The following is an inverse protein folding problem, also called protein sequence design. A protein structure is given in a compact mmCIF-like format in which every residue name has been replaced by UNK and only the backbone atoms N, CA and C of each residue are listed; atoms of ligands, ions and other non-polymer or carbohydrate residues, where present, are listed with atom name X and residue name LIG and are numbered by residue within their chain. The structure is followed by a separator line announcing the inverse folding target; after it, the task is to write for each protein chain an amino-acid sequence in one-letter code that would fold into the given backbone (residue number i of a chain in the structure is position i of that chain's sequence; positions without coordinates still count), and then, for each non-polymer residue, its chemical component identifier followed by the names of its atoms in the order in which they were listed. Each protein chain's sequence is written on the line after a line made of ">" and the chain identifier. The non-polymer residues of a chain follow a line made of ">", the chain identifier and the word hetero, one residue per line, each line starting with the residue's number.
data_IF_848969614041
#
_entry.id   IF_848969614041
#
_cell.length_a   1.000
_cell.length_b   1.000
_cell.length_c   1.000
_cell.angle_alpha   90.00
_cell.angle_beta   90.00
_cell.angle_gamma   90.00
#
_symmetry.space_group_name_H-M   'P 1'
#
loop_
_entity.id
_entity.type
_entity.pdbx_description
1 polymer ?
#
# COMPACT_ATOMS: atom_id res chain seq x y z
N UNK A 1 -12.50 -25.73 -26.54
CA UNK A 1 -11.91 -26.74 -25.28
C UNK A 1 -11.41 -25.49 -24.08
N UNK A 2 -12.29 -26.05 -22.78
CA UNK A 2 -11.92 -24.92 -21.42
C UNK A 2 -10.74 -25.40 -21.06
N UNK A 3 -9.98 -24.43 -20.83
CA UNK A 3 -8.71 -25.16 -20.58
C UNK A 3 -8.49 -25.54 -18.93
N UNK A 4 -7.56 -26.08 -18.24
CA UNK A 4 -7.43 -25.75 -17.09
C UNK A 4 -6.93 -24.14 -16.75
N UNK A 5 -6.65 -23.63 -15.31
CA UNK A 5 -6.35 -22.64 -14.68
C UNK A 5 -5.12 -23.13 -14.70
N UNK A 6 -3.74 -21.79 -15.65
CA UNK A 6 -2.49 -22.26 -15.20
C UNK A 6 -1.71 -21.67 -13.65
N UNK A 7 -2.56 -21.88 -12.68
CA UNK A 7 -1.91 -21.66 -11.24
C UNK A 7 -2.28 -23.26 -10.60
N UNK A 8 -0.60 -23.75 -9.89
CA UNK A 8 -0.43 -24.62 -9.51
C UNK A 8 -1.10 -24.97 -8.55
N UNK A 9 -1.78 -25.79 -8.50
CA UNK A 9 -2.84 -26.34 -7.08
C UNK A 9 -4.04 -26.32 -8.00
N UNK A 10 -4.82 -25.38 -8.62
CA UNK A 10 -5.52 -25.42 -9.27
C UNK A 10 -6.62 -26.17 -9.97
N UNK A 11 -7.87 -26.53 -9.27
CA UNK A 11 -8.45 -27.38 -10.29
C UNK A 11 -9.41 -26.82 -11.12
N UNK A 12 -9.76 -25.30 -10.98
CA UNK A 12 -10.64 -24.58 -11.73
C UNK A 12 -10.37 -24.58 -13.27
N UNK A 13 -11.39 -24.43 -13.90
CA UNK A 13 -11.50 -24.29 -15.58
C UNK A 13 -10.63 -22.88 -15.76
N UNK A 14 -10.05 -22.33 -16.52
CA UNK A 14 -9.82 -21.21 -17.12
C UNK A 14 -11.06 -20.14 -17.72
N UNK A 15 -11.17 -19.11 -17.47
CA UNK A 15 -11.99 -18.05 -17.44
C UNK A 15 -12.55 -17.76 -18.62
N UNK A 16 -13.05 -17.81 -19.74
CA UNK A 16 -13.08 -16.65 -21.12
C UNK A 16 -11.48 -17.11 -21.71
N UNK A 17 -11.03 -16.42 -22.47
CA UNK A 17 -9.44 -16.18 -23.06
C UNK A 17 -8.13 -16.12 -22.16
N UNK A 18 -8.68 -16.51 -20.78
CA UNK A 18 -7.65 -16.27 -19.52
C UNK A 18 -7.21 -17.58 -19.95
N UNK A 19 -5.57 -17.22 -19.47
CA UNK A 19 -5.19 -18.74 -18.68
C UNK A 19 -5.42 -19.36 -17.40
N UNK A 20 -5.94 -18.26 -16.52
CA UNK A 20 -6.36 -18.27 -15.22
C UNK A 20 -7.83 -18.35 -15.06
N UNK A 21 -8.80 -19.05 -13.96
CA UNK A 21 -9.45 -19.14 -13.61
C UNK A 21 -10.16 -17.49 -13.18
N UNK A 22 -11.46 -17.23 -13.11
CA UNK A 22 -12.23 -16.25 -12.62
C UNK A 22 -11.50 -15.82 -11.01
N UNK A 23 -11.93 -16.51 -10.19
CA UNK A 23 -11.11 -16.21 -8.85
C UNK A 23 -9.77 -15.29 -8.90
N UNK A 24 -8.56 -16.41 -9.63
CA UNK A 24 -7.06 -16.59 -9.76
C UNK A 24 -7.28 -14.59 -10.57
N UNK A 25 -7.81 -14.55 -11.61
CA UNK A 25 -8.35 -13.27 -12.50
C UNK A 25 -8.61 -12.20 -11.24
N UNK A 26 -9.25 -12.02 -10.76
CA UNK A 26 -9.73 -11.32 -9.68
C UNK A 26 -8.70 -11.12 -8.38
N UNK A 27 -8.15 -12.12 -8.18
CA UNK A 27 -7.12 -11.89 -7.21
C UNK A 27 -5.89 -11.21 -7.64
N UNK A 28 -5.22 -11.73 -9.02
CA UNK A 28 -4.25 -10.64 -9.38
C UNK A 28 -4.97 -9.18 -9.73
N UNK A 29 -5.25 -9.17 -10.46
CA UNK A 29 -6.34 -7.90 -10.65
C UNK A 29 -6.71 -6.91 -9.23
N UNK A 30 -6.26 -7.51 -8.41
CA UNK A 30 -6.75 -7.23 -6.77
C UNK A 30 -5.53 -6.62 -5.80
N UNK A 31 -4.43 -8.16 -6.17
CA UNK A 31 -3.50 -7.64 -5.45
C UNK A 31 -2.08 -7.88 -5.53
N UNK A 32 -2.21 -7.92 -6.93
CA UNK A 32 -0.73 -7.41 -8.01
C UNK A 32 -0.21 -9.33 -8.50
N UNK A 33 -0.38 -10.02 -8.21
CA UNK A 33 -0.22 -11.60 -8.07
C UNK A 33 -1.53 -12.71 -7.67
N UNK A 34 -1.64 -13.41 -8.40
CA UNK A 34 -2.84 -14.84 -8.26
C UNK A 34 -2.48 -15.19 -7.11
N UNK A 35 -1.48 -15.32 -6.60
CA UNK A 35 -1.37 -16.25 -5.25
C UNK A 35 -0.68 -15.65 -4.32
N UNK A 36 -0.33 -14.13 -4.41
CA UNK A 36 -0.47 -13.02 -3.08
C UNK A 36 -1.94 -13.11 -2.17
N UNK A 37 -1.36 -13.33 -0.83
CA UNK A 37 -2.35 -12.99 -0.11
C UNK A 37 -2.28 -11.95 0.38
N UNK A 38 -3.73 -11.19 0.87
CA UNK A 38 -4.40 -9.79 1.00
C UNK A 38 -3.09 -9.53 2.43
N UNK A 39 -2.73 -8.66 2.44
CA UNK A 39 -1.82 -7.81 3.79
C UNK A 39 -3.20 -7.35 4.48
N UNK A 40 -3.59 -7.51 5.76
CA UNK A 40 -4.48 -7.08 6.44
C UNK A 40 -4.54 -5.86 7.14
N UNK A 41 -5.35 -4.77 7.59
CA UNK A 41 -5.38 -4.28 8.51
C UNK A 41 -4.95 -4.70 10.23
N UNK A 42 -5.08 -5.94 10.07
CA UNK A 42 -4.44 -6.33 11.83
C UNK A 42 -3.13 -6.57 11.60
N UNK A 43 -2.62 -7.32 10.53
CA UNK A 43 -1.29 -7.48 9.93
C UNK A 43 -0.47 -5.86 10.36
N UNK A 44 -0.67 -5.24 9.75
CA UNK A 44 -0.04 -4.10 9.52
C UNK A 44 -0.54 -2.92 10.87
N UNK A 45 -1.41 -2.73 12.05
CA UNK A 45 -1.44 -2.16 12.99
C UNK A 45 -0.26 -1.94 13.54
N UNK A 46 0.73 -2.91 14.15
CA UNK A 46 1.64 -2.86 15.12
C UNK A 46 2.81 -1.54 14.60
N UNK A 47 3.27 -2.41 13.15
CA UNK A 47 3.63 -1.19 12.19
C UNK A 47 3.32 0.33 11.77
N UNK A 48 2.36 0.80 11.88
CA UNK A 48 1.48 1.89 11.84
C UNK A 48 1.72 2.45 13.48
N UNK A 49 1.50 2.09 14.09
CA UNK A 49 2.24 2.21 15.81
C UNK A 49 3.62 2.26 16.09
N UNK A 50 4.45 1.94 15.43
CA UNK A 50 5.60 1.85 15.88
C UNK A 50 6.44 3.19 14.75
N UNK A 51 5.82 3.59 14.00
CA UNK A 51 6.22 4.87 12.96
C UNK A 51 5.49 5.83 13.67
N UNK A 52 3.96 5.70 13.89
CA UNK A 52 3.38 6.97 15.11
C UNK A 52 4.36 7.21 15.72
N UNK A 53 4.49 6.39 17.14
CA UNK A 53 5.47 6.40 18.62
C UNK A 53 6.96 7.34 17.53
N UNK A 54 7.74 6.83 16.44
CA UNK A 54 8.44 7.92 16.44
C UNK A 54 8.05 9.13 15.97
N UNK A 55 6.93 9.30 15.54
CA UNK A 55 6.60 10.71 14.99
C UNK A 55 6.42 11.71 16.10
N UNK A 56 5.50 10.95 17.51
CA UNK A 56 5.77 11.63 18.59
C UNK A 56 6.45 12.16 19.38
N UNK A 57 7.67 10.65 19.18
CA UNK A 57 8.76 10.96 20.09
C UNK A 57 10.15 12.21 19.43
N UNK A 58 9.79 12.23 18.19
CA UNK A 58 10.67 13.36 17.62
C UNK A 58 10.13 13.88 16.49
N UNK A 59 8.73 14.94 16.89
CA UNK A 59 8.11 15.72 16.14
C UNK A 59 9.16 16.74 15.29
N UNK A 60 10.16 17.43 15.42
CA UNK A 60 11.03 18.19 14.96
C UNK A 60 11.98 18.05 14.41
N UNK A 61 11.96 16.43 13.95
CA UNK A 61 13.06 15.75 13.00
C UNK A 61 12.59 16.48 11.63
N UNK A 62 13.94 16.80 11.24
CA UNK A 62 14.00 17.51 9.74
C UNK A 62 13.60 16.26 8.29
N UNK A 63 13.83 15.05 8.60
CA UNK A 63 13.53 14.18 7.78
C UNK A 63 11.42 14.24 7.98
N UNK A 64 10.95 14.18 8.16
CA UNK A 64 9.30 14.40 8.45
C UNK A 64 9.22 15.76 7.40
N UNK A 65 10.02 17.03 7.75
CA UNK A 65 9.89 17.76 6.48
C UNK A 65 10.32 17.62 5.26
N UNK A 66 11.49 16.72 5.36
CA UNK A 66 12.02 16.11 3.70
C UNK A 66 11.01 15.13 3.31
N UNK A 67 9.56 14.28 3.73
CA UNK A 67 9.00 13.61 3.64
C UNK A 67 7.57 14.73 3.49
N UNK A 68 7.72 14.90 4.28
CA UNK A 68 6.37 16.11 3.32
C UNK A 68 6.84 16.94 2.21
N UNK A 69 7.57 17.32 1.95
CA UNK A 69 8.22 18.03 0.84
C UNK A 69 8.37 17.40 -0.68
N UNK A 70 8.63 15.75 -0.34
CA UNK A 70 8.65 14.94 -1.43
C UNK A 70 7.31 14.76 -1.58
N UNK A 71 6.29 14.36 -0.93
CA UNK A 71 5.05 13.81 -1.01
C UNK A 71 3.99 15.39 -1.63
N UNK A 72 4.36 16.44 -1.21
CA UNK A 72 4.20 17.77 -1.54
C UNK A 72 4.48 17.63 -2.80
N UNK A 73 5.46 17.76 -3.23
CA UNK A 73 5.91 17.79 -4.98
C UNK A 73 4.97 16.81 -5.61
N UNK A 74 5.02 15.89 -5.44
CA UNK A 74 4.62 14.43 -5.88
C UNK A 74 2.98 15.12 -6.41
N UNK A 75 1.80 15.70 -5.21
CA UNK A 75 1.26 16.14 -5.20
C UNK A 75 0.65 16.96 -6.39
N UNK A 76 1.92 18.41 -5.97
CA UNK A 76 1.81 19.09 -6.92
C UNK A 76 1.99 18.83 -8.47
N UNK A 77 2.67 17.71 -9.31
CA UNK A 77 2.75 17.39 -9.64
C UNK A 77 1.52 16.29 -10.69
N UNK A 78 0.78 15.99 -9.68
CA UNK A 78 -0.86 15.21 -9.85
C UNK A 78 -1.92 16.47 -10.46
N UNK A 79 -1.78 17.78 -9.30
CA UNK A 79 -2.62 18.48 -9.87
C UNK A 79 -2.29 19.06 -10.54
N UNK A 80 -1.35 19.20 -11.49
CA UNK A 80 -0.86 19.59 -13.20
C UNK A 80 -1.29 18.92 -13.85
N UNK A 81 -1.21 17.59 -13.75
CA UNK A 81 -1.64 16.89 -14.70
C UNK A 81 -2.95 16.94 -14.85
N UNK A 82 -4.11 17.04 -13.64
CA UNK A 82 -5.69 17.02 -13.42
C UNK A 82 -5.74 18.40 -14.22
N UNK A 83 -5.41 19.28 -13.91
CA UNK A 83 -5.56 20.91 -14.82
C UNK A 83 -5.02 20.61 -16.08
N UNK A 84 -4.20 20.12 -16.96
CA UNK A 84 -4.20 19.98 -17.66
C UNK A 84 -5.62 18.76 -18.21
N UNK A 85 -6.13 18.32 -17.70
CA UNK A 85 -7.21 17.29 -18.58
C UNK A 85 -8.01 18.32 -18.82
N UNK A 86 -8.33 19.34 -17.45
CA UNK A 86 -9.55 20.33 -17.23
C UNK A 86 -9.56 21.44 -18.34
N UNK A 87 -8.41 21.67 -19.17
CA UNK A 87 -8.22 22.36 -20.14
C UNK A 87 -7.90 22.18 -21.52
N UNK A 88 -8.67 20.40 -21.68
CA UNK A 88 -8.50 19.62 -22.62
C UNK A 88 -7.14 19.13 -23.05
N UNK A 89 -6.46 19.35 -22.54
CA UNK A 89 -4.95 18.26 -23.25
C UNK A 89 -5.28 16.78 -23.12
N UNK A 90 -4.57 16.50 -24.60
CA UNK A 90 -4.64 15.07 -24.34
C UNK A 90 -3.42 14.31 -23.31
N UNK A 91 -3.94 13.10 -22.70
CA UNK A 91 -3.43 12.82 -21.87
C UNK A 91 -3.81 11.05 -21.10
N UNK A 92 -2.76 10.29 -20.54
CA UNK A 92 -3.27 9.00 -19.94
C UNK A 92 -4.35 9.21 -18.92
N UNK A 93 -5.18 7.81 -19.79
CA UNK A 93 -6.41 8.22 -18.66
C UNK A 93 -6.73 7.40 -17.15
N UNK A 94 -4.90 6.52 -17.02
CA UNK A 94 -4.58 5.93 -15.98
C UNK A 94 -3.74 6.23 -15.16
N UNK A 95 -3.11 8.02 -15.77
CA UNK A 95 -2.44 8.67 -15.17
C UNK A 95 -3.16 9.45 -14.38
N UNK A 96 -4.43 10.08 -15.31
CA UNK A 96 -5.21 11.04 -14.53
C UNK A 96 -5.80 10.14 -13.51
N UNK A 97 -6.71 8.97 -13.45
CA UNK A 97 -6.66 8.24 -12.49
C UNK A 97 -5.96 8.08 -10.94
N UNK A 98 -4.57 8.02 -11.64
CA UNK A 98 -3.75 8.01 -10.36
C UNK A 98 -3.46 9.25 -9.51
N UNK A 99 -3.52 10.07 -10.40
CA UNK A 99 -3.54 11.60 -10.21
C UNK A 99 -4.54 12.12 -9.20
N UNK A 100 -5.61 11.93 -9.79
CA UNK A 100 -6.88 12.16 -8.99
C UNK A 100 -6.95 11.60 -7.27
N UNK A 101 -6.39 10.33 -7.60
CA UNK A 101 -6.11 9.44 -5.99
C UNK A 101 -5.02 10.08 -5.51
N UNK A 102 -4.30 10.27 -6.03
CA UNK A 102 -3.30 10.80 -5.10
C UNK A 102 -3.62 12.58 -4.46
N UNK A 103 -3.93 13.31 -4.92
CA UNK A 103 -4.59 14.62 -4.67
C UNK A 103 -5.83 14.22 -3.57
N UNK A 104 -6.74 13.25 -3.97
CA UNK A 104 -7.64 12.91 -2.60
C UNK A 104 -7.23 12.71 -1.46
N UNK A 105 -6.20 11.54 -1.75
CA UNK A 105 -5.94 11.02 -0.55
C UNK A 105 -4.91 12.16 0.32
N UNK A 106 -4.54 13.16 -0.40
CA UNK A 106 -3.63 14.77 0.39
C UNK A 106 -5.11 15.18 0.93
N UNK A 107 -5.68 15.21 0.34
CA UNK A 107 -7.10 16.30 1.34
C UNK A 107 -7.87 15.58 2.05
N UNK A 108 -8.19 13.98 1.79
CA UNK A 108 -8.95 13.38 3.14
C UNK A 108 -8.04 13.37 4.25
N UNK A 109 -6.73 12.36 4.00
CA UNK A 109 -5.73 11.87 4.85
C UNK A 109 -4.74 13.17 5.36
N UNK A 110 -4.11 13.55 4.51
CA UNK A 110 -2.72 14.25 4.52
C UNK A 110 -1.68 13.32 4.39
N UNK A 111 -0.90 14.25 4.06
CA UNK A 111 0.83 13.53 3.59
C UNK A 111 1.28 12.94 5.21
N UNK A 112 1.06 13.11 6.30
CA UNK A 112 1.60 12.69 7.04
C UNK A 112 1.39 11.07 7.37
N UNK A 113 -0.50 10.88 7.75
CA UNK A 113 -1.06 9.47 7.14
C UNK A 113 -0.53 8.98 6.69
N UNK A 114 -0.69 8.88 5.08
CA UNK A 114 -0.58 8.34 3.97
C UNK A 114 1.31 7.77 4.16
N UNK A 115 2.66 8.86 4.67
CA UNK A 115 3.77 8.20 4.67
C UNK A 115 3.35 7.49 5.94
N UNK A 116 2.36 7.46 7.20
CA UNK A 116 2.86 6.62 8.07
C UNK A 116 2.51 5.21 7.50
N UNK A 117 1.67 5.02 6.68
CA UNK A 117 1.18 3.63 6.22
C UNK A 117 2.36 3.00 5.06
N UNK A 118 2.57 3.62 4.48
CA UNK A 118 3.79 3.55 3.89
C UNK A 118 4.73 3.08 4.28
N UNK A 119 5.55 3.95 4.90
CA UNK A 119 6.77 3.53 5.79
C UNK A 119 6.26 2.09 6.77
N UNK A 120 5.22 2.03 7.33
CA UNK A 120 5.11 0.61 7.95
C UNK A 120 4.27 -0.48 7.10
N UNK A 121 4.31 -0.23 5.54
CA UNK A 121 4.43 -1.22 4.47
C UNK A 121 5.93 -1.86 4.61
N UNK A 122 6.42 -0.71 4.18
CA UNK A 122 8.15 -0.80 3.51
C UNK A 122 8.53 -1.78 4.61
N UNK A 123 8.55 -1.39 5.95
CA UNK A 123 9.00 -2.07 7.11
C UNK A 123 8.50 -3.75 7.34
N UNK A 124 7.54 -3.92 7.46
CA UNK A 124 6.80 -5.21 7.07
C UNK A 124 7.05 -5.97 5.56
N UNK A 125 7.54 -5.45 4.61
CA UNK A 125 8.53 -6.11 3.69
C UNK A 125 9.84 -6.62 3.98
N UNK A 126 10.47 -5.61 4.52
CA UNK A 126 11.62 -5.87 5.34
C UNK A 126 11.88 -7.44 6.13
N UNK A 127 10.84 -7.20 7.55
CA UNK A 127 10.64 -8.05 8.15
C UNK A 127 10.43 -9.30 7.42
N UNK A 128 9.14 -9.46 6.77
CA UNK A 128 8.86 -11.02 6.31
C UNK A 128 8.59 -10.28 4.70
N UNK A 129 9.30 -10.38 4.02
CA UNK A 129 10.23 -10.55 2.47
C UNK A 129 9.04 -11.69 1.78
N UNK A 130 9.24 -13.05 2.49
CA UNK A 130 8.43 -14.24 1.75
C UNK A 130 6.97 -13.56 1.73
N UNK A 131 6.37 -12.26 2.89
CA UNK A 131 4.49 -12.47 2.56
C UNK A 131 4.06 -11.69 0.93
N UNK A 132 5.43 -11.42 0.17
CA UNK A 132 5.03 -10.98 -1.26
C UNK A 132 5.37 -11.75 -2.45
N UNK A 133 4.53 -12.17 -3.37
CA UNK A 133 4.72 -13.12 -4.21
C UNK A 133 6.25 -12.40 -5.30
N UNK A 134 5.29 -11.32 -5.50
CA UNK A 134 6.40 -10.47 -6.48
C UNK A 134 6.57 -9.16 -6.07
N UNK A 135 7.02 -8.18 -6.50
CA UNK A 135 7.62 -6.81 -6.40
C UNK A 135 6.51 -6.26 -6.95
N UNK A 136 5.14 -6.53 -7.86
CA UNK A 136 4.30 -5.90 -8.37
C UNK A 136 3.05 -6.05 -7.51
N UNK A 137 3.28 -7.75 -6.62
CA UNK A 137 2.33 -7.87 -5.63
C UNK A 137 1.97 -7.02 -4.28
N UNK A 138 3.66 -6.52 -3.90
CA UNK A 138 3.90 -5.52 -2.90
C UNK A 138 3.05 -3.81 -3.30
N UNK A 139 3.55 -3.86 -4.41
CA UNK A 139 3.34 -2.23 -4.93
C UNK A 139 1.22 -2.23 -4.80
N UNK A 140 0.83 -3.55 -5.07
CA UNK A 140 -0.75 -3.59 -5.08
C UNK A 140 -1.35 -2.99 -3.69
N UNK A 141 -0.07 -3.92 -3.19
CA UNK A 141 -0.83 -3.97 -1.13
C UNK A 141 -0.79 -3.00 -0.52
N UNK A 142 0.69 -1.90 -0.38
CA UNK A 142 1.10 -0.90 -0.49
C UNK A 142 -0.02 -0.12 -0.81
N UNK A 143 -0.55 0.20 -2.26
CA UNK A 143 -1.77 1.38 -2.75
C UNK A 143 -2.96 0.52 -1.73
N UNK A 144 -3.24 -0.51 -1.70
CA UNK A 144 -4.80 -0.79 -1.31
C UNK A 144 -4.31 -0.20 -0.03
N UNK A 145 -3.59 -0.15 0.70
CA UNK A 145 -3.56 -0.08 2.48
C UNK A 145 -3.74 0.95 2.51
N UNK A 146 -2.37 2.15 1.79
CA UNK A 146 -2.71 3.47 1.53
C UNK A 146 -4.18 3.71 1.63
N UNK A 147 -4.92 3.47 0.30
CA UNK A 147 -6.15 3.86 -0.15
C UNK A 147 -7.57 3.20 0.96
N UNK A 148 -6.86 2.50 1.62
CA UNK A 148 -7.96 1.99 2.84
C UNK A 148 -7.66 2.79 4.24
N UNK A 149 -7.10 3.59 4.34
CA UNK A 149 -7.10 4.34 5.30
C UNK A 149 -8.74 5.12 5.23
N UNK A 150 -8.88 6.10 3.33
CA UNK A 150 -10.14 6.77 3.49
C UNK A 150 -11.08 5.73 3.14
N UNK A 151 -12.45 6.40 4.17
CA UNK A 151 -13.47 5.83 3.90
C UNK A 151 -14.24 5.87 2.31
N UNK A 152 -13.38 7.05 1.30
CA UNK A 152 -13.67 7.43 0.24
C UNK A 152 -13.52 6.40 -0.73
N UNK A 153 -12.98 4.95 -0.54
CA UNK A 153 -12.19 4.11 -1.50
C UNK A 153 -13.12 3.23 -1.43
N UNK A 154 -14.49 3.38 -0.39
CA UNK A 154 -15.66 2.72 0.18
C UNK A 154 -17.08 2.77 -1.17
N UNK A 155 -17.16 2.29 -2.47
CA UNK A 155 -18.30 1.92 -2.93
C UNK A 155 -19.43 0.97 -2.04
N UNK A 156 -20.65 1.20 -2.51
CA UNK A 156 -21.77 0.67 -2.03
C UNK A 156 -22.23 -0.35 -3.14
N UNK A 157 -23.05 -1.36 -3.09
CA UNK A 157 -23.58 -2.11 -3.38
C UNK A 157 -24.52 -3.13 -3.03
N UNK A 158 -26.01 -2.87 -3.73
CA UNK A 158 -27.15 -3.84 -3.48
C UNK A 158 -26.40 -5.09 -3.69
N UNK A 159 -26.62 -6.31 -2.24
CA UNK A 159 -26.88 -7.82 -1.87
C UNK A 159 -28.48 -7.87 -2.44
N UNK A 160 -28.62 -8.78 -3.52
CA UNK A 160 -30.02 -9.11 -3.26
C UNK A 160 -30.11 -10.75 -3.07
N UNK A 161 -28.45 -11.39 -2.58
CA UNK A 161 -29.23 -12.58 -2.08
C UNK A 161 -29.44 -12.22 -0.14
N UNK A 162 -28.33 -11.22 -0.23
CA UNK A 162 -29.01 -10.89 1.52
C UNK A 162 -30.13 -9.93 1.68
N UNK A 163 -30.50 -9.43 0.76
CA UNK A 163 -32.01 -8.15 0.82
C UNK A 163 -30.96 -6.99 1.86
N UNK A 164 -29.88 -6.75 1.60
CA UNK A 164 -29.01 -5.72 2.34
C UNK A 164 -27.87 -5.12 1.28
N UNK A 165 -27.85 -4.07 1.74
CA UNK A 165 -26.49 -2.92 1.20
C UNK A 165 -24.84 -3.10 1.96
N UNK A 166 -24.31 -3.32 1.37
CA UNK A 166 -22.50 -4.28 1.15
C UNK A 166 -21.89 -3.01 0.71
N UNK A 167 -21.22 -2.59 1.66
CA UNK A 167 -19.83 -1.98 1.57
C UNK A 167 -18.76 -2.66 0.33
N UNK A 168 -18.67 -2.16 -0.80
CA UNK A 168 -17.53 -2.66 -1.53
C UNK A 168 -16.67 -1.72 -1.89
N UNK A 169 -14.91 -2.49 -1.89
CA UNK A 169 -14.24 -1.79 -2.49
C UNK A 169 -14.02 -1.35 -3.97
N UNK A 170 -13.98 -0.24 -3.96
CA UNK A 170 -13.73 0.61 -5.63
C UNK A 170 -12.45 0.49 -5.94
N UNK A 171 -12.49 -0.56 -6.90
CA UNK A 171 -11.18 -1.33 -7.32
C UNK A 171 -10.18 -0.04 -8.71
N UNK A 172 -9.31 -0.10 -8.19
CA UNK A 172 -9.02 0.73 -9.25
C UNK A 172 -8.14 0.30 -10.49
N UNK A 173 -7.93 0.58 -12.26
CA UNK A 173 -7.31 0.07 -12.93
C UNK A 173 -6.04 -0.48 -12.73
N UNK A 174 -5.39 -1.82 -12.95
CA UNK A 174 -4.12 -2.11 -12.54
C UNK A 174 -2.86 -1.13 -12.75
N UNK A 175 -2.75 -0.17 -14.06
CA UNK A 175 -1.86 0.80 -14.88
C UNK A 175 -1.97 1.55 -13.43
N UNK A 176 -2.75 1.77 -13.29
CA UNK A 176 -3.63 3.26 -12.28
C UNK A 176 -2.68 2.83 -11.49
N UNK A 177 -3.01 1.47 -10.38
CA UNK A 177 -2.47 1.62 -9.39
C UNK A 177 -0.80 1.39 -9.48
N UNK A 178 -0.59 0.50 -10.00
CA UNK A 178 1.48 0.94 -10.80
C UNK A 178 1.91 2.07 -10.82
N UNK A 179 1.15 3.20 -11.15
CA UNK A 179 1.54 4.63 -11.35
C UNK A 179 1.35 5.22 -9.70
N UNK A 180 0.70 4.84 -8.92
CA UNK A 180 0.12 5.36 -7.79
C UNK A 180 1.42 5.03 -6.64
N UNK A 181 1.36 3.19 -6.77
CA UNK A 181 2.60 2.84 -6.04
C UNK A 181 3.85 3.20 -6.63
N UNK A 182 4.26 3.67 -7.72
CA UNK A 182 5.82 4.32 -8.43
C UNK A 182 5.50 5.50 -7.19
N UNK A 183 4.98 6.40 -7.32
CA UNK A 183 4.74 7.56 -6.81
C UNK A 183 4.86 7.53 -5.20
N UNK A 184 4.27 6.42 -4.55
CA UNK A 184 4.47 6.29 -3.34
C UNK A 184 5.66 5.61 -3.08
N UNK A 185 6.11 4.72 -3.68
CA UNK A 185 7.86 4.60 -3.50
C UNK A 185 8.66 5.20 -3.44
N UNK A 186 8.76 6.41 -4.42
CA UNK A 186 9.64 7.49 -4.83
C UNK A 186 9.46 8.41 -3.82
N UNK A 187 8.52 8.45 -3.12
CA UNK A 187 8.19 9.59 -1.78
C UNK A 187 8.85 8.52 -0.57
N UNK A 188 8.59 7.53 -0.43
CA UNK A 188 8.61 6.87 1.08
C UNK A 188 9.81 5.48 1.13
N UNK A 189 10.14 5.09 0.02
CA UNK A 189 11.45 3.50 -0.02
C UNK A 189 12.41 3.75 0.48
N UNK A 190 13.37 4.58 0.65
CA UNK A 190 14.21 5.07 1.44
C UNK A 190 14.37 5.75 2.58
N UNK A 191 13.32 6.43 3.02
CA UNK A 191 13.15 6.38 4.55
C UNK A 191 12.47 5.32 5.20
N UNK A 192 11.40 4.74 4.58
CA UNK A 192 11.47 2.98 5.04
C UNK A 192 12.47 1.99 5.13
N UNK A 193 13.48 1.79 4.55
CA UNK A 193 14.54 1.25 4.76
C UNK A 193 15.41 1.74 5.85
N UNK A 194 15.73 2.96 5.75
CA UNK A 194 16.12 4.00 6.88
C UNK A 194 15.81 3.50 8.36
N UNK A 195 14.41 3.35 8.28
CA UNK A 195 13.81 3.06 9.58
C UNK A 195 13.08 1.98 10.06
N UNK A 196 13.50 0.98 9.03
CA UNK A 196 13.91 -0.41 9.77
C UNK A 196 15.38 -0.76 9.92
N UNK A 197 16.11 -0.06 9.69
CA UNK A 197 17.39 -0.23 10.12
C UNK A 197 17.60 0.54 11.51
N UNK A 198 17.50 1.33 11.65
CA UNK A 198 16.65 2.28 12.92
C UNK A 198 16.11 1.18 14.46
N UNK A 199 14.96 0.54 13.57
CA UNK A 199 14.70 -0.15 14.53
C UNK A 199 15.63 -1.79 14.59
N UNK A 200 16.28 -2.36 13.77
CA UNK A 200 16.94 -3.31 14.01
C UNK A 200 18.03 -2.60 14.81
N UNK A 201 18.62 -1.60 15.05
CA UNK A 201 19.64 -0.94 16.12
C UNK A 201 18.75 -1.08 17.36
N UNK A 202 17.81 -0.69 17.39
CA UNK A 202 17.22 -0.03 19.01
C UNK A 202 16.45 -1.46 19.34
N UNK A 203 15.96 -2.63 18.63
CA UNK A 203 16.29 -3.97 19.18
C UNK A 203 17.03 -4.77 19.73
N UNK A 204 18.49 -4.22 19.18
CA UNK A 204 19.37 -4.91 19.33
C UNK A 204 19.96 -4.45 20.91
N UNK A 205 19.79 -3.03 21.12
CA UNK A 205 20.18 -2.14 22.39
C UNK A 205 19.22 -2.97 23.62
N UNK A 206 17.88 -2.66 23.16
CA UNK A 206 16.67 -3.59 24.02
C UNK A 206 17.30 -4.71 24.80
N UNK A 207 17.75 -5.57 23.80
CA UNK A 207 18.54 -7.05 23.81
C UNK A 207 19.48 -7.12 24.79
N UNK A 208 20.60 -6.06 24.13
CA UNK A 208 21.70 -5.96 25.34
C UNK A 208 21.12 -5.37 26.87
N UNK A 209 20.21 -4.47 26.91
CA UNK A 209 19.83 -3.96 28.08
C UNK A 209 19.17 -4.86 28.67
N UNK A 210 18.66 -5.95 28.53
CA UNK A 210 18.07 -7.39 29.14
C UNK A 210 18.98 -7.80 29.32
N UNK A 211 19.71 -8.43 28.84
CA UNK A 211 20.84 -9.41 29.07
C UNK A 211 21.46 -9.05 30.43
N UNK A 212 22.22 -7.82 29.88
CA UNK A 212 22.68 -7.51 31.23
C UNK A 212 21.82 -6.64 32.37
N UNK A 213 20.98 -6.88 32.30
CA UNK A 213 20.03 -6.99 33.78
C UNK A 213 19.52 -8.33 34.02
N UNK A 214 19.22 -9.61 33.40
CA UNK A 214 19.08 -10.82 33.41
C UNK A 214 20.40 -11.06 34.17
N UNK A 215 21.67 -10.16 33.65
CA UNK A 215 23.23 -10.89 33.88
C UNK A 215 23.09 -10.21 35.62
N UNK A 216 22.71 -9.33 35.86
CA UNK A 216 22.84 -8.72 37.28
C UNK A 216 21.89 -9.07 38.29
N UNK A 217 21.07 -10.06 37.97
CA UNK A 217 19.83 -10.32 39.13
C UNK A 217 20.35 -12.35 39.60
N UNK A 218 21.86 -12.33 38.87
CA UNK A 218 21.81 -13.66 38.96
C UNK A 218 23.65 -13.48 39.86
#
# INVERSE_FOLDING_TARGET
>A
MRRQCSILGCQELADGYSTKCGGHKTRERRHGDAQQEPVTARELRPYVARVEKRVKANPDSPAWAVLDARWGRIVGTCRAILAGRERGEAGNTHEWLAAAEAVKLERTEGGRKVAAVALAMAAFRLEHPHRFATTRAYEFQLVRRVRGQSAVNRGVSWDHKRQQTRTVYREMPPRATALLALWLDAAYSSAGAQLAVMEEEARAREAKTLAAAICTLR
#
